data_IF_641080731657
#
_entry.id   IF_641080731657
#
_cell.length_a   1.000
_cell.length_b   1.000
_cell.length_c   1.000
_cell.angle_alpha   90.00
_cell.angle_beta   90.00
_cell.angle_gamma   90.00
#
_symmetry.space_group_name_H-M   'P 1'
#
loop_
_entity.id
_entity.type
_entity.pdbx_description
1 polymer ?
#
# COMPACT_ATOMS: atom_id res chain seq x y z
N UNK A 1 -24.75 40.05 -29.40
CA UNK A 1 -23.77 39.03 -28.90
C UNK A 1 -24.61 38.53 -27.76
N UNK A 2 -24.70 36.79 -27.86
CA UNK A 2 -25.50 36.60 -26.63
C UNK A 2 -24.17 36.58 -25.47
N UNK A 3 -24.61 37.06 -24.57
CA UNK A 3 -23.52 36.95 -23.25
C UNK A 3 -23.63 35.82 -22.73
N UNK A 4 -22.38 35.13 -22.98
CA UNK A 4 -21.67 34.20 -23.00
C UNK A 4 -21.54 33.50 -21.32
N UNK A 5 -21.38 35.04 -20.55
CA UNK A 5 -20.70 34.92 -18.95
C UNK A 5 -22.11 34.36 -18.56
N UNK A 6 -23.26 33.64 -17.93
CA UNK A 6 -24.03 32.47 -17.70
C UNK A 6 -23.10 31.46 -17.72
N UNK A 7 -22.89 30.84 -19.08
CA UNK A 7 -22.34 29.30 -19.17
C UNK A 7 -20.95 29.25 -18.62
N UNK A 8 -20.09 30.57 -18.94
CA UNK A 8 -18.71 30.54 -17.88
C UNK A 8 -18.94 30.32 -16.15
N UNK A 9 -20.27 31.13 -15.47
CA UNK A 9 -20.61 30.94 -14.68
C UNK A 9 -20.86 29.69 -14.07
N UNK A 10 -21.46 28.76 -14.74
CA UNK A 10 -22.05 27.78 -14.82
C UNK A 10 -21.19 26.50 -14.62
N UNK A 11 -20.10 26.65 -16.00
CA UNK A 11 -19.00 25.80 -15.74
C UNK A 11 -18.31 25.72 -14.84
N UNK A 12 -17.67 26.99 -14.29
CA UNK A 12 -17.04 27.42 -13.34
C UNK A 12 -17.57 26.66 -11.80
N UNK A 13 -18.65 26.83 -11.78
CA UNK A 13 -19.28 26.13 -10.54
C UNK A 13 -19.22 24.50 -10.53
N UNK A 14 -19.71 24.21 -11.67
CA UNK A 14 -19.15 22.66 -11.86
C UNK A 14 -17.72 22.09 -12.05
N UNK A 15 -16.69 23.35 -12.14
CA UNK A 15 -15.62 22.47 -11.61
C UNK A 15 -15.35 22.62 -10.50
N UNK A 16 -15.97 23.41 -9.75
CA UNK A 16 -15.66 23.83 -8.53
C UNK A 16 -16.43 22.57 -7.86
N UNK A 17 -17.23 22.09 -8.07
CA UNK A 17 -18.25 20.73 -7.20
C UNK A 17 -17.05 20.07 -8.18
N UNK A 18 -16.92 19.37 -9.26
CA UNK A 18 -15.91 17.98 -9.56
C UNK A 18 -14.49 18.09 -8.62
N UNK A 19 -14.18 19.61 -8.47
CA UNK A 19 -13.14 19.50 -8.00
C UNK A 19 -12.99 19.05 -6.19
N UNK A 20 -14.12 19.43 -5.34
CA UNK A 20 -14.40 18.98 -4.12
C UNK A 20 -15.52 18.05 -4.15
N UNK A 21 -15.64 17.38 -5.18
CA UNK A 21 -15.81 15.77 -5.24
C UNK A 21 -14.13 15.02 -5.28
N UNK A 22 -13.59 15.45 -6.13
CA UNK A 22 -12.09 14.50 -6.39
C UNK A 22 -11.47 14.81 -5.03
N UNK A 23 -11.43 16.02 -4.66
CA UNK A 23 -10.65 16.55 -3.21
C UNK A 23 -11.26 15.52 -1.92
N UNK A 24 -12.18 15.20 -2.15
CA UNK A 24 -12.71 14.81 -0.76
C UNK A 24 -12.46 13.10 -1.47
N UNK A 25 -12.75 12.36 -2.14
CA UNK A 25 -12.53 11.12 -2.39
C UNK A 25 -10.85 10.61 -2.41
N UNK A 26 -10.09 11.87 -2.92
CA UNK A 26 -8.67 11.55 -2.22
C UNK A 26 -8.47 11.68 -1.27
N UNK A 27 -8.93 12.36 -0.02
CA UNK A 27 -8.64 12.43 1.54
C UNK A 27 -8.91 11.65 1.91
N UNK A 28 -10.56 10.63 1.70
CA UNK A 28 -11.28 9.48 2.29
C UNK A 28 -10.50 7.99 1.87
N UNK A 29 -9.83 8.20 0.60
CA UNK A 29 -8.89 6.91 0.27
C UNK A 29 -7.49 7.35 -0.40
N UNK A 30 -6.50 7.62 1.35
CA UNK A 30 -5.60 7.25 1.20
C UNK A 30 -5.03 6.02 0.35
N UNK A 31 -3.61 6.47 -0.83
CA UNK A 31 -3.35 5.36 -1.16
C UNK A 31 -2.30 5.57 -0.63
N UNK A 32 -2.17 4.78 0.51
CA UNK A 32 -0.89 4.54 1.46
C UNK A 32 -1.24 3.05 1.47
N UNK A 33 -0.68 2.34 -0.15
CA UNK A 33 0.39 1.42 0.08
C UNK A 33 1.11 1.65 1.12
N UNK A 34 0.83 1.30 2.58
CA UNK A 34 2.24 1.23 3.24
C UNK A 34 3.26 0.25 3.09
N UNK A 35 4.23 0.61 2.05
CA UNK A 35 5.15 -0.51 2.21
C UNK A 35 6.00 -0.02 2.88
N UNK A 36 6.23 -1.08 3.76
CA UNK A 36 6.97 -0.76 5.13
C UNK A 36 8.27 -1.07 4.92
N UNK A 37 9.41 -0.55 5.51
CA UNK A 37 10.95 -0.35 5.23
C UNK A 37 11.06 -1.94 6.12
N UNK A 38 11.43 -2.92 5.14
CA UNK A 38 12.05 -4.47 5.93
C UNK A 38 13.00 -4.35 6.90
N UNK A 39 14.16 -3.22 6.39
CA UNK A 39 15.20 -3.07 7.51
C UNK A 39 15.07 -2.55 8.64
N UNK A 40 14.14 -1.36 8.94
CA UNK A 40 13.66 -1.22 10.04
C UNK A 40 12.65 -1.78 10.80
N UNK A 41 12.21 -3.20 10.26
CA UNK A 41 11.64 -4.29 11.38
C UNK A 41 12.51 -5.06 11.74
N UNK A 42 14.20 -5.17 11.42
CA UNK A 42 15.01 -5.94 11.56
C UNK A 42 15.23 -6.80 10.05
N UNK A 43 14.47 -7.19 9.46
CA UNK A 43 14.66 -7.90 8.57
C UNK A 43 15.91 -7.28 6.65
N UNK A 44 16.21 -8.39 6.24
CA UNK A 44 16.92 -8.36 5.05
C UNK A 44 15.58 -8.42 3.63
N UNK A 45 16.49 -7.82 2.92
CA UNK A 45 15.84 -8.17 1.45
C UNK A 45 16.57 -9.31 0.67
N UNK A 46 15.66 -10.21 0.72
CA UNK A 46 16.28 -11.50 -0.13
C UNK A 46 15.95 -12.09 -1.41
N UNK A 47 16.39 -12.95 -2.02
CA UNK A 47 16.14 -13.62 -3.07
C UNK A 47 14.61 -14.59 -2.04
N UNK A 48 13.45 -15.09 -3.29
CA UNK A 48 12.43 -16.00 -2.53
C UNK A 48 13.52 -17.39 -1.94
N UNK A 49 14.23 -17.76 -2.84
CA UNK A 49 14.69 -18.85 -2.81
C UNK A 49 16.34 -19.37 -1.46
N UNK A 50 16.23 -18.03 -1.37
CA UNK A 50 17.26 -17.65 -0.01
C UNK A 50 16.80 -17.25 1.63
N UNK A 51 15.25 -17.52 1.27
CA UNK A 51 14.37 -16.89 2.47
C UNK A 51 13.48 -17.92 2.35
N UNK A 52 13.41 -18.73 3.46
CA UNK A 52 12.14 -19.78 4.03
C UNK A 52 10.76 -19.23 4.01
N UNK A 53 9.93 -19.55 3.85
CA UNK A 53 8.76 -19.02 3.42
C UNK A 53 7.92 -18.47 5.33
N UNK A 54 8.79 -19.55 6.09
CA UNK A 54 8.19 -19.35 7.68
C UNK A 54 9.06 -17.64 8.16
N UNK A 55 10.01 -17.48 7.31
CA UNK A 55 10.31 -16.22 8.12
C UNK A 55 10.38 -14.81 6.85
N UNK A 56 9.50 -15.23 6.15
CA UNK A 56 9.47 -14.49 4.47
C UNK A 56 8.12 -13.38 5.81
N UNK A 57 8.20 -12.20 5.45
CA UNK A 57 7.28 -11.02 6.02
C UNK A 57 6.42 -10.84 5.29
N UNK A 58 4.74 -10.87 6.33
CA UNK A 58 3.65 -10.72 5.67
C UNK A 58 3.50 -10.10 5.36
N UNK A 59 3.92 -8.73 5.60
CA UNK A 59 3.53 -6.85 5.25
C UNK A 59 4.28 -6.56 4.23
N UNK A 60 3.68 -5.73 2.38
CA UNK A 60 4.32 -5.63 1.60
C UNK A 60 5.25 -4.49 2.24
N UNK A 61 6.52 -4.59 1.61
CA UNK A 61 7.68 -4.35 1.88
C UNK A 61 8.68 -3.67 1.06
N UNK A 62 9.03 -2.60 1.07
CA UNK A 62 9.75 -1.97 0.01
C UNK A 62 10.51 -2.98 -0.76
N UNK A 63 11.10 -3.77 -0.39
CA UNK A 63 11.67 -5.15 -0.69
C UNK A 63 11.33 -5.00 -2.12
N UNK A 64 9.78 -5.12 -2.59
CA UNK A 64 9.07 -5.52 -3.40
C UNK A 64 9.33 -4.96 -4.87
N UNK A 65 10.21 -3.61 -4.35
CA UNK A 65 10.57 -2.58 -5.89
C UNK A 65 11.74 -3.18 -6.13
N UNK A 66 12.68 -4.13 -5.76
CA UNK A 66 13.81 -5.21 -6.20
C UNK A 66 13.67 -6.76 -6.32
N UNK A 67 11.87 -6.87 -6.32
CA UNK A 67 11.27 -8.26 -6.94
C UNK A 67 11.88 -9.51 -5.34
N UNK A 68 11.94 -8.66 -4.93
CA UNK A 68 12.68 -9.50 -3.30
C UNK A 68 11.71 -9.32 -2.21
N UNK A 69 11.47 -10.36 -1.56
CA UNK A 69 10.64 -10.96 -0.65
C UNK A 69 11.80 -9.97 0.90
N UNK A 70 11.12 -9.23 1.91
CA UNK A 70 11.40 -9.58 3.24
C UNK A 70 11.38 -10.80 4.22
N UNK A 71 12.46 -10.74 4.25
CA UNK A 71 13.42 -12.10 5.17
C UNK A 71 13.66 -11.41 6.67
N UNK A 72 12.64 -12.15 7.90
CA UNK A 72 12.69 -11.62 8.96
C UNK A 72 13.80 -12.77 9.56
N UNK A 73 14.31 -12.03 10.92
CA UNK A 73 15.51 -13.06 11.83
C UNK A 73 14.20 -14.08 12.36
N UNK A 74 13.11 -13.78 12.49
CA UNK A 74 12.36 -14.24 13.14
C UNK A 74 10.91 -14.91 12.77
N UNK A 75 11.00 -16.42 13.16
CA UNK A 75 9.58 -17.22 12.38
C UNK A 75 8.58 -16.08 12.90
N UNK A 76 7.28 -16.01 11.78
CA UNK A 76 6.23 -15.35 11.24
C UNK A 76 5.32 -16.13 11.36
N UNK A 77 4.93 -16.65 13.01
CA UNK A 77 3.71 -17.40 13.19
C UNK A 77 2.36 -16.80 13.20
N UNK A 78 1.21 -17.31 12.73
CA UNK A 78 0.02 -16.36 12.42
C UNK A 78 -1.31 -17.10 13.16
N UNK A 79 -0.91 -18.16 13.99
CA UNK A 79 -1.75 -19.16 14.68
C UNK A 79 -1.28 -19.82 15.17
N UNK A 80 -2.23 -20.82 15.92
CA UNK A 80 -1.64 -21.95 16.63
C UNK A 80 -1.45 -23.04 15.63
N UNK A 81 -2.41 -22.82 14.98
CA UNK A 81 -2.17 -24.01 13.15
C UNK A 81 -1.18 -23.73 12.83
N UNK A 82 -0.75 -22.52 12.43
CA UNK A 82 0.87 -22.20 11.83
C UNK A 82 1.92 -22.97 12.59
N UNK A 83 1.87 -22.80 13.88
CA UNK A 83 2.31 -23.79 14.66
C UNK A 83 2.72 -24.92 15.06
N UNK A 84 1.54 -25.51 14.36
CA UNK A 84 1.22 -26.76 14.85
C UNK A 84 1.91 -27.72 13.54
N UNK A 85 1.75 -26.99 12.36
CA UNK A 85 2.47 -26.85 10.69
C UNK A 85 3.76 -27.10 10.79
N UNK A 86 4.66 -26.39 11.82
CA UNK A 86 5.63 -26.57 11.93
C UNK A 86 6.61 -27.27 13.12
N UNK A 87 5.71 -27.86 14.24
CA UNK A 87 6.22 -29.03 15.14
C UNK A 87 6.54 -30.44 14.86
N UNK A 88 5.44 -30.74 13.27
CA UNK A 88 5.98 -32.20 12.47
C UNK A 88 7.53 -32.04 11.67
#
# INVERSE_FOLDING_TARGET
>A
MPSHWPCLLILLVVIVLILAVCGYYTIIHPKQIHLESCFLKGGACRETWNCDERYRSRVRTTCINKRKVCCMPTLQIKSIQDAEYYIE
#
